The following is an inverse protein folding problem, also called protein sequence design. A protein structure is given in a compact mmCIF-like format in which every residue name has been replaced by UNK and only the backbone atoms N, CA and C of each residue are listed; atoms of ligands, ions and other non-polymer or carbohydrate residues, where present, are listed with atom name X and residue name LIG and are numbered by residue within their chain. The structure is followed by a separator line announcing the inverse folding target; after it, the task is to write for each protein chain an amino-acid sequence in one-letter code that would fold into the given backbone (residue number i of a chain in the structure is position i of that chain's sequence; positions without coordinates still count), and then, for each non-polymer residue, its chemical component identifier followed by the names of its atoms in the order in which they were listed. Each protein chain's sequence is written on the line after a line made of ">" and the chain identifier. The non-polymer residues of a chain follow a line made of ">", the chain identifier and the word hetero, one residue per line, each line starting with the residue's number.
data_IF_467733647498
#
_entry.id   IF_467733647498
#
_cell.length_a   1.000
_cell.length_b   1.000
_cell.length_c   1.000
_cell.angle_alpha   90.00
_cell.angle_beta   90.00
_cell.angle_gamma   90.00
#
_symmetry.space_group_name_H-M   'P 1'
#
loop_
_entity.id
_entity.type
_entity.pdbx_description
1 polymer ?
#
# COMPACT_ATOMS: atom_id res chain seq x y z
N UNK A 1 15.55 12.72 -23.18
CA UNK A 1 15.06 12.41 -21.71
C UNK A 1 15.49 12.39 -21.08
N UNK A 2 15.91 13.07 -19.73
CA UNK A 2 17.01 12.39 -18.65
C UNK A 2 16.40 11.22 -17.79
N UNK A 3 17.56 10.54 -17.46
CA UNK A 3 17.20 9.26 -16.75
C UNK A 3 17.05 9.43 -15.78
N UNK A 4 15.95 9.25 -15.09
CA UNK A 4 16.06 9.65 -13.87
C UNK A 4 17.04 8.47 -12.99
N UNK A 5 18.27 8.87 -12.69
CA UNK A 5 19.23 7.75 -11.65
C UNK A 5 18.59 7.80 -10.17
N UNK A 6 18.26 7.02 -10.20
CA UNK A 6 17.92 6.43 -8.83
C UNK A 6 18.83 6.02 -7.65
N UNK A 7 19.18 6.58 -6.47
CA UNK A 7 19.84 5.87 -5.43
C UNK A 7 19.83 4.40 -5.65
N UNK A 8 21.36 3.68 -5.36
CA UNK A 8 21.19 2.26 -4.99
C UNK A 8 20.36 1.36 -3.88
N UNK A 9 19.75 2.75 -2.73
CA UNK A 9 19.21 2.52 -1.75
C UNK A 9 17.17 2.24 -2.62
N UNK A 10 17.50 3.39 -3.69
CA UNK A 10 15.86 3.58 -4.09
C UNK A 10 15.50 2.43 -5.22
N UNK A 11 16.72 2.09 -6.05
CA UNK A 11 16.63 1.04 -6.92
C UNK A 11 16.53 -0.59 -6.25
N UNK A 12 17.05 -0.90 -4.91
CA UNK A 12 16.88 -1.98 -4.00
C UNK A 12 15.32 -1.86 -3.48
N UNK A 13 14.44 -1.02 -2.78
CA UNK A 13 13.06 -0.53 -3.07
C UNK A 13 11.91 -1.15 -3.60
N UNK A 14 12.47 -0.49 -4.72
CA UNK A 14 11.89 -0.63 -6.08
C UNK A 14 11.50 -2.09 -6.55
N UNK A 15 12.88 -2.48 -6.41
CA UNK A 15 12.90 -4.04 -6.62
C UNK A 15 12.06 -4.98 -5.77
N UNK A 16 12.18 -5.09 -4.63
CA UNK A 16 11.42 -5.61 -3.81
C UNK A 16 10.12 -5.40 -3.37
N UNK A 17 9.65 -4.07 -3.63
CA UNK A 17 8.46 -3.73 -3.88
C UNK A 17 7.88 -4.30 -5.10
N UNK A 18 8.32 -4.73 -6.27
CA UNK A 18 8.16 -5.67 -7.57
C UNK A 18 8.03 -7.07 -7.34
N UNK A 19 8.96 -7.73 -6.57
CA UNK A 19 8.91 -8.94 -5.98
C UNK A 19 7.51 -9.10 -5.20
N UNK A 20 7.81 -8.48 -4.25
CA UNK A 20 6.35 -8.32 -3.65
C UNK A 20 4.92 -8.30 -4.19
N UNK A 21 4.96 -7.53 -4.95
CA UNK A 21 3.61 -7.48 -6.13
C UNK A 21 3.13 -8.56 -6.79
N UNK A 22 4.40 -9.05 -7.75
CA UNK A 22 4.32 -10.65 -8.16
C UNK A 22 4.35 -11.63 -7.73
N UNK A 23 4.79 -12.07 -6.18
CA UNK A 23 4.50 -12.52 -5.11
C UNK A 23 2.76 -13.47 -5.20
N UNK A 24 2.79 -14.13 -5.41
CA UNK A 24 1.10 -14.61 -5.98
C UNK A 24 0.39 -15.38 -4.73
N UNK A 25 1.66 -16.07 -4.18
CA UNK A 25 1.31 -16.59 -2.87
C UNK A 25 0.98 -15.21 -1.36
N UNK A 26 -0.32 -15.78 -0.68
CA UNK A 26 -0.59 -14.82 0.31
C UNK A 26 0.84 -15.32 1.43
N UNK A 27 1.03 -16.24 1.84
CA UNK A 27 2.06 -16.66 2.49
C UNK A 27 3.20 -16.29 2.15
N UNK A 28 3.38 -16.71 1.13
CA UNK A 28 5.08 -16.20 0.80
C UNK A 28 4.83 -14.24 0.73
N UNK A 29 3.95 -13.90 0.59
CA UNK A 29 4.00 -12.50 1.38
C UNK A 29 4.76 -12.00 2.59
N UNK A 30 4.43 -12.93 2.95
CA UNK A 30 4.91 -12.60 4.63
C UNK A 30 6.47 -12.56 4.80
N UNK A 31 6.82 -13.24 3.95
CA UNK A 31 8.28 -12.97 3.55
C UNK A 31 9.60 -11.54 3.58
N UNK A 32 8.32 -10.53 2.62
CA UNK A 32 8.21 -8.85 2.56
C UNK A 32 8.41 -8.45 3.42
N UNK A 33 7.61 -8.97 4.63
CA UNK A 33 7.15 -8.17 6.06
C UNK A 33 7.65 -8.46 7.53
N UNK A 34 7.96 -7.56 8.41
CA UNK A 34 8.25 -7.97 9.47
C UNK A 34 7.31 -8.24 10.76
N UNK A 35 7.83 -8.74 10.85
CA UNK A 35 6.28 -9.91 12.23
C UNK A 35 5.66 -8.88 12.75
N UNK A 36 6.37 -7.97 13.27
CA UNK A 36 5.59 -6.27 13.98
C UNK A 36 4.98 -5.48 12.45
N UNK A 37 4.98 -5.94 11.62
CA UNK A 37 4.26 -5.46 10.65
C UNK A 37 3.43 -4.55 11.21
N UNK A 38 2.31 -3.32 10.61
CA UNK A 38 1.51 -3.07 11.13
C UNK A 38 0.67 -2.22 10.08
N UNK A 39 -0.65 -1.78 10.02
CA UNK A 39 -1.51 -1.63 9.07
C UNK A 39 -2.39 -0.58 9.16
N UNK A 40 -2.03 0.48 8.67
CA UNK A 40 -3.47 1.74 9.60
C UNK A 40 -4.24 2.21 7.65
N UNK A 41 -5.67 2.32 7.98
CA UNK A 41 -6.35 2.69 6.94
C UNK A 41 -6.91 3.73 7.35
N UNK A 42 -6.98 5.28 6.09
CA UNK A 42 -6.95 6.85 6.63
C UNK A 42 -8.51 6.97 6.96
N UNK A 43 -8.93 5.88 5.33
CA UNK A 43 -10.60 6.58 5.21
C UNK A 43 -11.45 5.53 6.19
N UNK A 44 -11.27 4.03 6.62
CA UNK A 44 -11.43 3.05 7.54
C UNK A 44 -10.75 2.82 8.79
N UNK A 45 -10.71 3.64 9.77
CA UNK A 45 -9.40 3.33 10.79
C UNK A 45 -10.17 1.70 11.12
N UNK A 46 -11.18 2.05 11.58
CA UNK A 46 -11.54 0.20 11.72
C UNK A 46 -10.99 -1.13 11.41
N UNK A 47 -10.18 -0.57 9.74
CA UNK A 47 -9.38 -1.47 8.81
C UNK A 47 -7.94 -1.21 9.25
N UNK A 48 -7.07 -1.88 10.64
CA UNK A 48 -6.04 -1.70 11.03
C UNK A 48 -5.71 -3.15 11.61
N UNK A 49 -4.02 -3.14 11.76
CA UNK A 49 -3.37 -4.42 12.09
C UNK A 49 -2.52 -4.31 12.69
N UNK A 50 -2.42 -5.18 13.75
CA UNK A 50 -1.55 -5.10 14.72
C UNK A 50 -0.26 -5.68 14.55
N UNK A 51 -0.12 -6.91 13.57
CA UNK A 51 0.42 -8.09 13.36
C UNK A 51 0.67 -8.19 11.53
N UNK A 52 1.84 -8.81 11.24
CA UNK A 52 2.13 -9.48 9.79
C UNK A 52 0.92 -9.72 9.90
N UNK A 53 0.28 -11.25 10.89
CA UNK A 53 -0.73 -12.27 10.14
C UNK A 53 -2.26 -11.77 10.06
N UNK A 54 -1.99 -10.66 10.79
CA UNK A 54 -3.37 -9.93 10.65
C UNK A 54 -3.72 -9.23 9.00
N UNK A 55 -2.33 -8.60 8.99
CA UNK A 55 -2.35 -8.07 7.39
C UNK A 55 -2.88 -9.56 6.41
N UNK A 56 -2.13 -10.56 6.61
CA UNK A 56 -2.54 -11.35 5.62
C UNK A 56 -3.72 -12.16 5.79
N UNK A 57 -4.37 -12.29 6.81
CA UNK A 57 -6.02 -12.39 7.04
C UNK A 57 -6.32 -11.55 6.21
N UNK A 58 -5.76 -10.28 6.48
CA UNK A 58 -6.68 -9.38 5.60
C UNK A 58 -6.72 -9.28 3.98
N UNK A 59 -5.31 -10.05 3.32
CA UNK A 59 -4.99 -10.27 2.09
C UNK A 59 -6.09 -11.32 1.57
N UNK A 60 -6.59 -12.23 2.22
CA UNK A 60 -6.78 -13.44 2.37
C UNK A 60 -8.56 -12.72 2.19
N UNK A 61 -9.23 -11.94 2.65
CA UNK A 61 -10.65 -11.81 3.09
C UNK A 61 -10.63 -10.50 2.17
N UNK A 62 -9.93 -9.64 1.43
CA UNK A 62 -10.10 -8.86 0.37
C UNK A 62 -11.11 -8.65 -0.29
N UNK A 63 -11.61 -9.99 -0.90
CA UNK A 63 -13.01 -10.19 -1.67
C UNK A 63 -14.15 -8.66 -1.15
N UNK A 64 -14.12 -9.43 -0.13
CA UNK A 64 -15.90 -8.95 0.61
C UNK A 64 -15.51 -7.25 1.12
N UNK A 65 -14.41 -7.20 1.30
CA UNK A 65 -14.01 -4.97 1.14
C UNK A 65 -13.89 -4.86 -0.03
N UNK A 66 -13.71 -5.58 -0.92
CA UNK A 66 -13.88 -5.37 -2.48
C UNK A 66 -15.31 -5.04 -2.81
N UNK A 67 -16.12 -5.80 -2.64
CA UNK A 67 -17.51 -6.23 -3.07
C UNK A 67 -18.43 -5.03 -2.31
N UNK A 68 -18.20 -4.73 -0.73
CA UNK A 68 -18.96 -3.50 0.05
C UNK A 68 -18.36 -2.47 -1.04
N UNK A 69 -17.34 -1.60 -1.66
CA UNK A 69 -16.69 -0.61 -2.14
C UNK A 69 -17.21 -0.67 -3.29
N UNK A 70 -17.77 -1.69 -4.17
CA UNK A 70 -18.16 -1.49 -5.47
C UNK A 70 -19.76 -1.17 -5.35
N UNK A 71 -20.58 -2.17 -4.60
CA UNK A 71 -22.04 -1.99 -3.84
C UNK A 71 -22.42 -0.34 -3.72
N UNK A 72 -21.16 0.22 -2.55
CA UNK A 72 -21.35 1.44 -2.36
C UNK A 72 -20.77 2.71 -3.63
N UNK A 73 -20.33 2.56 -4.31
CA UNK A 73 -20.20 2.76 -5.90
C UNK A 73 -21.36 2.93 -6.40
N UNK A 74 -22.35 2.36 -6.12
CA UNK A 74 -23.75 1.81 -6.84
C UNK A 74 -23.02 0.64 -8.43
N UNK A 75 -22.14 0.12 -8.39
CA UNK A 75 -21.73 -0.77 -9.25
C UNK A 75 -22.05 -2.26 -9.11
N UNK A 76 -22.44 -3.03 -9.63
CA UNK A 76 -22.63 -4.05 -9.78
C UNK A 76 -21.49 -5.43 -9.89
N UNK A 77 -21.27 -6.08 -9.26
CA UNK A 77 -19.44 -7.02 -9.70
C UNK A 77 -19.92 -7.99 -10.50
N UNK A 78 -21.77 -8.45 -10.90
CA UNK A 78 -21.69 -9.63 -11.89
C UNK A 78 -21.60 -8.91 -13.13
N UNK A 79 -21.61 -7.92 -13.56
CA UNK A 79 -21.48 -6.76 -14.81
C UNK A 79 -19.81 -6.20 -14.73
N UNK A 80 -19.10 -7.01 -14.10
CA UNK A 80 -17.75 -6.81 -14.81
C UNK A 80 -17.31 -8.25 -15.20
N UNK A 81 -16.91 -7.94 -16.20
CA UNK A 81 -16.14 -9.03 -17.32
C UNK A 81 -14.88 -9.15 -16.75
N UNK A 82 -13.62 -10.46 -16.09
CA UNK A 82 -12.94 -10.49 -15.15
C UNK A 82 -11.90 -10.16 -16.41
N UNK A 83 -12.15 -10.50 -17.60
CA UNK A 83 -10.91 -10.56 -18.62
C UNK A 83 -10.40 -9.11 -19.01
N UNK A 84 -11.69 -8.22 -18.66
CA UNK A 84 -11.31 -6.37 -19.14
C UNK A 84 -10.98 -5.68 -18.15
N UNK A 85 -10.81 -6.06 -16.76
CA UNK A 85 -10.14 -5.73 -15.64
C UNK A 85 -8.24 -5.93 -15.81
N UNK A 86 -7.82 -4.23 -16.31
CA UNK A 86 -6.41 -4.58 -15.75
C UNK A 86 -5.86 -3.57 -13.97
N UNK A 87 -4.65 -3.75 -14.09
CA UNK A 87 -4.20 -3.75 -12.95
C UNK A 87 -2.66 -2.87 -12.92
N UNK A 88 -2.59 -1.87 -12.01
CA UNK A 88 -1.91 -0.75 -12.49
C UNK A 88 -1.61 -0.46 -11.14
N UNK A 89 0.09 0.38 -11.13
CA UNK A 89 0.10 0.98 -9.87
C UNK A 89 1.19 2.25 -10.59
N UNK A 90 1.66 2.99 -9.64
CA UNK A 90 2.47 4.02 -9.65
C UNK A 90 3.42 3.72 -8.33
N UNK A 91 4.66 3.93 -8.38
CA UNK A 91 5.62 3.70 -7.37
C UNK A 91 6.79 5.00 -7.46
N UNK A 92 7.07 5.69 -6.21
CA UNK A 92 8.46 6.74 -6.31
C UNK A 92 8.76 6.70 -4.84
N UNK A 93 9.59 7.01 -4.46
CA UNK A 93 9.76 7.82 -2.71
C UNK A 93 8.93 8.50 -1.93
N UNK A 94 9.00 8.44 -0.57
CA UNK A 94 8.21 9.65 -0.33
C UNK A 94 9.34 10.88 -0.42
N UNK A 95 8.70 11.94 -0.26
CA UNK A 95 8.60 13.33 -0.61
C UNK A 95 9.34 13.99 0.88
N UNK A 96 10.12 14.76 1.15
CA UNK A 96 10.44 14.75 2.68
C UNK A 96 9.53 15.38 3.39
N UNK A 97 8.26 15.99 2.78
CA UNK A 97 7.06 16.26 3.57
C UNK A 97 6.07 15.45 3.83
N UNK A 98 6.32 13.75 2.86
CA UNK A 98 5.50 12.49 3.33
C UNK A 98 6.17 12.47 4.20
N UNK A 99 7.34 12.40 4.94
CA UNK A 99 7.98 11.42 5.66
C UNK A 99 7.57 12.26 6.93
N UNK A 100 7.09 13.04 7.21
CA UNK A 100 6.66 13.44 8.31
C UNK A 100 5.27 13.01 8.69
N UNK A 101 4.27 12.60 7.78
CA UNK A 101 3.03 12.97 7.73
C UNK A 101 2.28 11.25 7.73
N UNK A 102 1.77 10.61 9.60
CA UNK A 102 1.81 9.40 9.82
C UNK A 102 0.43 9.11 10.10
N UNK A 103 -0.30 10.64 9.59
CA UNK A 103 -2.06 10.22 10.10
C UNK A 103 -2.11 10.82 11.46
N UNK A 104 -3.30 10.27 11.83
CA UNK A 104 -3.71 11.00 13.37
C UNK A 104 -3.90 9.44 14.09
N UNK A 105 -3.98 10.17 15.57
CA UNK A 105 -4.17 9.15 16.59
C UNK A 105 -5.44 8.19 16.67
N UNK A 106 -6.04 8.59 15.80
CA UNK A 106 -7.52 8.00 15.36
C UNK A 106 -7.43 6.81 14.14
N UNK A 107 -6.79 6.98 13.60
CA UNK A 107 -5.98 6.00 12.37
C UNK A 107 -5.05 4.94 13.06
N UNK A 108 -4.05 5.41 13.89
CA UNK A 108 -3.07 4.73 14.46
C UNK A 108 -3.41 3.66 15.66
N UNK A 109 -4.30 4.36 16.76
CA UNK A 109 -4.47 3.66 17.63
C UNK A 109 -5.36 2.16 17.73
N UNK A 110 -6.10 1.77 16.49
CA UNK A 110 -6.67 0.94 16.17
C UNK A 110 -5.30 -0.48 15.84
N UNK A 111 -4.16 0.42 15.11
CA UNK A 111 -3.07 -0.17 14.81
C UNK A 111 -2.36 -0.36 16.40
N UNK A 112 -2.51 0.17 17.01
CA UNK A 112 -2.04 -0.08 18.34
C UNK A 112 -0.63 0.58 18.63
N UNK A 113 -0.81 1.56 17.76
CA UNK A 113 0.43 2.55 18.12
C UNK A 113 -0.36 3.76 19.66
N UNK A 114 0.47 4.40 20.56
CA UNK A 114 0.05 5.12 21.78
C UNK A 114 -0.02 6.62 20.78
N UNK A 115 0.51 7.32 20.30
CA UNK A 115 0.59 8.58 19.34
C UNK A 115 1.30 8.40 18.24
N UNK A 116 1.14 10.02 17.46
CA UNK A 116 1.87 10.47 16.21
C UNK A 116 3.39 10.47 16.44
N UNK A 117 4.11 10.86 17.94
CA UNK A 117 4.51 11.05 18.45
C UNK A 117 5.95 9.74 18.63
N UNK A 118 5.26 8.96 19.01
CA UNK A 118 5.84 7.57 18.84
C UNK A 118 5.82 7.19 17.22
N UNK A 119 5.40 6.92 16.49
CA UNK A 119 5.62 6.47 15.08
C UNK A 119 6.78 7.49 14.90
N UNK A 120 6.58 9.32 14.92
CA UNK A 120 7.71 9.14 13.96
C UNK A 120 8.83 9.44 15.02
N UNK A 121 8.91 9.08 16.20
CA UNK A 121 10.21 8.82 17.35
C UNK A 121 10.78 7.29 16.58
N UNK A 122 10.12 6.51 15.88
CA UNK A 122 10.51 5.08 15.76
C UNK A 122 10.91 5.06 14.01
N UNK A 123 10.41 5.68 13.75
CA UNK A 123 10.94 6.19 12.07
C UNK A 123 12.07 6.69 12.00
N UNK A 124 12.20 7.94 12.56
CA UNK A 124 13.55 8.20 13.19
C UNK A 124 14.61 7.53 13.53
N UNK A 125 14.11 6.54 14.73
CA UNK A 125 15.44 6.18 15.50
C UNK A 125 15.54 4.23 14.61
N UNK A 126 14.73 3.74 14.22
CA UNK A 126 14.99 2.92 13.14
C UNK A 126 15.68 2.95 11.68
N UNK A 127 15.36 4.26 11.09
CA UNK A 127 15.37 4.60 9.96
C UNK A 127 14.79 4.41 9.02
N UNK A 128 13.71 4.95 9.02
CA UNK A 128 12.47 3.69 8.16
C UNK A 128 12.50 4.45 6.73
N UNK A 129 12.39 3.92 5.61
CA UNK A 129 12.25 4.46 4.23
C UNK A 129 11.05 4.35 3.99
N UNK A 130 10.65 5.34 2.97
CA UNK A 130 9.22 5.30 2.44
C UNK A 130 9.12 5.27 0.95
N UNK A 131 7.85 4.42 1.03
CA UNK A 131 7.82 4.49 -1.02
C UNK A 131 5.88 5.03 -0.84
N UNK A 132 5.69 5.85 -1.63
CA UNK A 132 4.33 6.08 -2.33
C UNK A 132 4.11 5.16 -3.55
N UNK A 133 2.73 4.43 -3.00
CA UNK A 133 2.26 3.78 -3.91
C UNK A 133 1.26 4.02 -4.10
N UNK A 134 0.66 4.14 -5.68
CA UNK A 134 -0.63 3.67 -5.77
C UNK A 134 -1.30 3.19 -6.76
N UNK A 135 -2.35 2.12 -6.33
CA UNK A 135 -2.06 1.02 -6.89
C UNK A 135 -4.03 1.09 -7.31
N UNK A 136 -4.12 0.66 -8.74
CA UNK A 136 -5.49 0.63 -8.96
C UNK A 136 -5.99 -0.50 -9.94
N UNK A 137 -7.16 -1.08 -9.79
CA UNK A 137 -8.29 -1.61 -10.92
C UNK A 137 -8.81 -0.88 -11.72
N UNK A 138 -9.20 -1.31 -13.30
CA UNK A 138 -9.93 -0.39 -13.98
C UNK A 138 -10.56 -1.08 -14.94
N UNK A 139 -11.79 -1.12 -15.23
CA UNK A 139 -12.41 -1.81 -16.30
C UNK A 139 -12.95 -0.59 -17.84
N UNK A 140 -12.70 -1.19 -18.72
CA UNK A 140 -12.99 -0.34 -19.94
C UNK A 140 -15.05 0.63 -19.79
N UNK A 141 -15.05 0.16 -18.70
CA UNK A 141 -16.11 1.10 -18.33
C UNK A 141 -15.38 2.13 -17.37
N UNK A 142 -14.15 2.29 -16.78
CA UNK A 142 -14.05 3.24 -15.90
C UNK A 142 -14.28 2.81 -14.32
N UNK A 143 -14.95 1.39 -13.93
CA UNK A 143 -15.00 0.91 -12.77
C UNK A 143 -13.83 0.23 -11.86
N UNK A 144 -13.65 0.19 -10.97
CA UNK A 144 -12.68 -0.02 -9.98
C UNK A 144 -11.90 -0.10 -9.13
N UNK A 145 -11.17 0.01 -8.44
CA UNK A 145 -10.35 0.20 -7.24
C UNK A 145 -9.21 1.16 -6.83
N UNK A 146 -9.30 2.00 -6.28
CA UNK A 146 -8.36 2.80 -5.96
C UNK A 146 -8.08 2.82 -4.64
N UNK A 147 -5.87 2.45 -4.26
CA UNK A 147 -5.60 2.20 -2.82
C UNK A 147 -4.12 3.12 -3.04
N UNK A 148 -4.00 4.03 -2.10
CA UNK A 148 -3.18 4.98 -2.17
C UNK A 148 -2.65 4.76 -0.85
N UNK A 149 -1.13 3.98 -0.85
CA UNK A 149 -0.88 3.56 0.50
C UNK A 149 0.62 3.91 0.18
N UNK A 150 1.20 4.63 1.90
CA UNK A 150 2.70 4.82 1.66
C UNK A 150 3.07 3.88 2.68
N UNK A 151 3.88 2.64 1.72
CA UNK A 151 4.44 1.66 2.01
C UNK A 151 6.09 2.40 3.25
N UNK A 152 6.28 1.60 4.22
CA UNK A 152 7.36 2.01 5.04
C UNK A 152 8.34 1.03 5.31
N UNK A 153 9.42 0.97 5.04
CA UNK A 153 10.23 -0.25 5.24
C UNK A 153 11.53 -0.01 6.19
N UNK A 154 12.06 -1.08 6.82
CA UNK A 154 13.43 -0.75 7.91
C UNK A 154 14.15 -1.83 7.42
N UNK A 155 15.46 -1.85 7.97
CA UNK A 155 16.54 -2.84 7.41
C UNK A 155 16.25 -3.67 9.07
N UNK A 156 15.92 -4.94 8.74
CA UNK A 156 15.96 -6.29 9.83
C UNK A 156 16.96 -7.32 9.46
N UNK A 157 17.92 -7.45 10.31
CA UNK A 157 18.59 -8.89 9.92
C UNK A 157 19.97 -8.85 8.47
N UNK A 158 19.95 -7.68 8.50
CA UNK A 158 20.50 -7.44 6.91
C UNK A 158 19.78 -7.11 5.39
N UNK A 159 18.29 -7.51 5.85
CA UNK A 159 17.04 -7.21 4.69
C UNK A 159 16.29 -6.07 4.89
N UNK A 160 15.86 -5.71 4.04
CA UNK A 160 14.75 -4.96 3.79
C UNK A 160 13.26 -5.58 4.04
N UNK A 161 12.28 -4.77 5.27
CA UNK A 161 10.84 -5.39 5.38
C UNK A 161 9.87 -4.32 5.33
N UNK A 162 9.19 -4.32 4.99
CA UNK A 162 7.46 -3.65 4.89
C UNK A 162 7.27 -3.69 6.32
N UNK A 163 6.94 -2.73 7.45
CA UNK A 163 6.71 -2.58 8.83
C UNK A 163 5.66 -1.39 9.13
N UNK A 164 5.34 -0.59 7.92
CA UNK A 164 3.88 0.06 8.36
C UNK A 164 3.27 -0.08 6.96
N UNK A 165 2.09 -0.52 6.33
CA UNK A 165 0.84 -0.20 5.27
C UNK A 165 0.39 1.19 5.67
N UNK A 166 0.94 1.94 5.51
CA UNK A 166 -0.34 3.30 5.68
C UNK A 166 -1.34 3.43 4.21
N UNK A 167 -2.40 2.84 4.50
CA UNK A 167 -3.20 3.05 3.66
C UNK A 167 -4.21 4.84 3.49
N UNK A 168 -4.02 5.48 2.85
CA UNK A 168 -4.34 7.21 2.73
C UNK A 168 -5.74 7.28 2.60
N UNK A 169 -5.87 5.87 1.43
CA UNK A 169 -7.29 6.22 0.46
C UNK A 169 -7.36 4.47 0.04
N UNK A 170 -8.40 4.41 0.14
CA UNK A 170 -9.23 2.71 -0.72
C UNK A 170 -10.49 3.06 -0.71
N UNK A 171 -11.02 2.90 -2.08
CA UNK A 171 -12.35 3.21 -2.79
C UNK A 171 -12.85 3.20 -3.74
N UNK A 172 -13.39 3.63 -4.99
CA UNK A 172 -13.29 3.31 -6.31
C UNK A 172 -12.35 4.40 -6.37
N UNK A 173 -12.17 4.11 -8.01
CA UNK A 173 -11.03 4.84 -9.23
C UNK A 173 -11.90 6.17 -9.14
N UNK A 174 -10.99 7.66 -8.89
CA UNK A 174 -11.93 8.58 -8.84
C UNK A 174 -11.05 9.91 -9.86
N UNK A 175 -10.38 9.26 -10.66
CA UNK A 175 -9.44 10.28 -11.77
C UNK A 175 -7.98 10.83 -11.29
N UNK A 176 -7.74 10.52 -9.71
CA UNK A 176 -6.36 10.63 -9.11
C UNK A 176 -5.21 9.61 -8.98
N UNK A 177 -5.59 8.50 -9.80
CA UNK A 177 -4.52 7.51 -9.87
C UNK A 177 -3.49 7.56 -9.94
N UNK A 178 -2.99 8.49 -10.56
CA UNK A 178 -1.25 9.06 -11.68
C UNK A 178 -1.21 10.50 -10.91
N UNK A 179 -1.80 10.76 -9.39
CA UNK A 179 -1.46 12.22 -8.94
C UNK A 179 -0.18 12.00 -7.80
N UNK A 180 0.57 10.67 -7.71
CA UNK A 180 1.20 9.97 -6.79
C UNK A 180 2.68 10.27 -7.45
N UNK A 181 2.55 10.25 -8.63
CA UNK A 181 3.72 10.09 -9.78
C UNK A 181 4.63 9.25 -9.66
N UNK A 182 5.86 8.85 -10.01
CA UNK A 182 6.81 7.92 -10.23
C UNK A 182 6.69 7.16 -11.29
N UNK A 183 7.06 5.47 -11.24
CA UNK A 183 7.21 4.58 -12.37
C UNK A 183 5.81 4.13 -12.62
N UNK A 184 4.38 4.31 -13.66
CA UNK A 184 3.56 3.42 -13.88
C UNK A 184 3.98 2.15 -14.65
N UNK A 185 3.39 1.28 -13.95
CA UNK A 185 3.67 -0.32 -14.20
C UNK A 185 2.15 -0.63 -14.56
N UNK A 186 1.98 -1.18 -15.60
CA UNK A 186 0.54 -2.45 -16.01
C UNK A 186 1.12 -3.77 -15.88
N UNK A 187 0.18 -3.75 -14.56
CA UNK A 187 0.72 -5.63 -14.19
C UNK A 187 -0.14 -6.60 -15.05
N UNK A 188 0.32 -7.63 -16.27
CA UNK A 188 0.09 -9.14 -16.62
C UNK A 188 -0.40 -9.15 -15.76
N UNK A 189 -1.75 -9.86 -16.08
CA UNK A 189 -2.42 -11.50 -16.15
C UNK A 189 -1.49 -12.46 -15.57
#
# INVERSE_FOLDING_TARGET
>A
MASLQYSPLEEELFKLYREYRETKSIDAKALFFSPECRQICRTDPAYAAKDRDTILRYLCEAGDVLQRIYREAGWNISEMDPASVKSFYTMRHLLSSEKEDFGTVRELAPAGFASVEEVRDKAESEKWEGLRVNMWTEDNKGRGILVKVQYWWRKEDGAWKQILHDIMALGPVDGTEKDGGGILVEEGV
#
